data_IF_704332541889
#
_entry.id   IF_704332541889
#
_cell.length_a   1.000
_cell.length_b   1.000
_cell.length_c   1.000
_cell.angle_alpha   90.00
_cell.angle_beta   90.00
_cell.angle_gamma   90.00
#
_symmetry.space_group_name_H-M   'P 1'
#
loop_
_entity.id
_entity.type
_entity.pdbx_description
1 polymer ?
#
# COMPACT_ATOMS: atom_id res chain seq x y z
N UNK A 1 -24.57 23.42 34.86
CA UNK A 1 -25.07 24.21 33.78
C UNK A 1 -24.00 24.23 32.44
N UNK A 2 -23.96 23.34 31.51
CA UNK A 2 -23.00 23.24 30.76
C UNK A 2 -23.39 24.17 29.15
N UNK A 3 -22.79 25.37 29.16
CA UNK A 3 -23.30 26.03 27.97
C UNK A 3 -22.78 25.63 26.20
N UNK A 4 -23.71 25.45 25.68
CA UNK A 4 -23.30 24.86 24.04
C UNK A 4 -22.21 25.34 23.79
N UNK A 5 -20.93 24.59 23.66
CA UNK A 5 -19.43 25.42 22.94
C UNK A 5 -20.31 26.13 21.72
N UNK A 6 -20.14 26.98 21.49
CA UNK A 6 -20.16 27.63 20.06
C UNK A 6 -19.38 26.36 19.22
N UNK A 7 -20.11 26.47 17.66
CA UNK A 7 -19.63 25.10 16.36
C UNK A 7 -17.67 25.84 16.79
N UNK A 8 -17.37 27.09 16.21
CA UNK A 8 -16.22 27.45 16.29
C UNK A 8 -15.04 26.57 17.40
N UNK A 9 -15.49 26.44 18.70
CA UNK A 9 -14.52 26.21 19.67
C UNK A 9 -14.71 25.07 19.86
N UNK A 10 -15.59 24.11 19.63
CA UNK A 10 -15.75 22.62 19.11
C UNK A 10 -14.61 21.95 18.33
N UNK A 11 -14.40 23.13 16.92
CA UNK A 11 -14.08 22.54 15.71
C UNK A 11 -12.51 23.03 16.04
N UNK A 12 -12.08 23.39 16.73
CA UNK A 12 -10.86 23.88 17.49
C UNK A 12 -10.39 22.97 18.88
N UNK A 13 -11.15 22.42 19.24
CA UNK A 13 -10.70 21.15 19.97
C UNK A 13 -10.74 19.95 18.88
N UNK A 14 -11.86 19.52 18.47
CA UNK A 14 -11.44 18.61 17.15
C UNK A 14 -10.32 18.60 16.35
N UNK A 15 -9.40 19.76 16.03
CA UNK A 15 -8.26 19.91 15.47
C UNK A 15 -7.13 19.42 15.89
N UNK A 16 -7.70 19.63 17.71
CA UNK A 16 -6.06 18.84 18.97
C UNK A 16 -5.98 17.90 18.74
N UNK A 17 -7.58 16.83 18.49
CA UNK A 17 -7.18 15.30 18.47
C UNK A 17 -6.41 15.05 17.35
N UNK A 18 -5.53 13.32 17.68
CA UNK A 18 -5.00 12.85 17.33
C UNK A 18 -5.60 11.72 16.48
N UNK A 19 -5.76 11.49 15.31
CA UNK A 19 -6.43 11.01 14.57
C UNK A 19 -6.35 11.03 12.99
N UNK A 20 -7.31 9.85 12.36
CA UNK A 20 -7.17 10.26 10.75
C UNK A 20 -7.15 11.43 9.97
N UNK A 21 -8.77 11.72 10.83
CA UNK A 21 -9.19 13.26 10.27
C UNK A 21 -8.17 14.29 10.66
N UNK A 22 -6.51 14.75 11.54
CA UNK A 22 -5.90 15.28 11.40
C UNK A 22 -4.93 15.05 10.77
N UNK A 23 -4.43 14.04 10.69
CA UNK A 23 -3.35 13.19 10.16
C UNK A 23 -3.03 13.87 9.09
N UNK A 24 -3.04 14.39 8.33
CA UNK A 24 -3.11 15.10 6.68
C UNK A 24 -2.77 14.19 5.67
N UNK A 25 -3.52 12.72 5.73
CA UNK A 25 -3.62 12.04 4.97
C UNK A 25 -3.98 11.91 3.40
N UNK A 26 -3.06 11.55 2.69
CA UNK A 26 -3.17 11.48 1.07
C UNK A 26 -4.96 11.06 0.73
N UNK A 27 -5.45 11.94 0.52
CA UNK A 27 -7.29 12.02 0.04
C UNK A 27 -7.54 11.92 -1.08
N UNK A 28 -6.49 11.60 -2.45
CA UNK A 28 -7.06 11.74 -3.48
C UNK A 28 -7.63 10.39 -3.89
N UNK A 29 -8.94 10.24 -4.54
CA UNK A 29 -9.90 9.29 -4.79
C UNK A 29 -9.44 7.99 -5.35
N UNK A 30 -7.94 7.70 -6.04
CA UNK A 30 -7.53 6.51 -6.17
C UNK A 30 -7.14 5.58 -5.46
N UNK A 31 -6.44 6.54 -4.68
CA UNK A 31 -5.76 6.51 -3.21
C UNK A 31 -6.95 5.05 -1.96
N UNK A 32 -7.78 6.37 -2.24
CA UNK A 32 -9.18 5.79 -0.62
C UNK A 32 -9.68 4.90 -1.67
N UNK A 33 -9.94 4.24 -2.61
CA UNK A 33 -10.23 3.63 -3.43
C UNK A 33 -9.38 1.83 -3.15
N UNK A 34 -8.36 2.59 -3.73
CA UNK A 34 -6.72 1.46 -3.45
C UNK A 34 -7.21 0.77 -1.78
N UNK A 35 -7.13 1.87 -1.34
CA UNK A 35 -7.27 1.44 0.44
C UNK A 35 -8.04 0.34 0.54
N UNK A 36 -9.40 1.21 0.43
CA UNK A 36 -10.49 0.20 0.87
C UNK A 36 -10.75 -1.04 0.47
N UNK A 37 -10.01 -1.60 -0.63
CA UNK A 37 -9.96 -2.76 -1.07
C UNK A 37 -8.84 -3.49 -0.77
N UNK A 38 -7.54 -2.99 -0.66
CA UNK A 38 -6.29 -3.59 0.52
C UNK A 38 -7.05 -3.73 1.39
N UNK A 39 -7.15 -3.15 2.10
CA UNK A 39 -7.67 -3.02 4.06
C UNK A 39 -8.42 -4.23 4.06
N UNK A 40 -9.73 -4.35 3.45
CA UNK A 40 -10.79 -5.42 2.74
C UNK A 40 -9.87 -7.09 2.58
N UNK A 41 -9.00 -6.80 2.09
CA UNK A 41 -8.12 -8.26 1.37
C UNK A 41 -7.09 -8.62 2.69
N UNK A 42 -6.51 -7.80 3.38
CA UNK A 42 -5.81 -7.52 4.92
C UNK A 42 -6.77 -8.44 5.58
N UNK A 43 -7.61 -9.13 5.55
CA UNK A 43 -8.61 -10.10 6.31
C UNK A 43 -8.84 -9.64 7.65
N UNK A 44 -10.10 -10.00 8.18
CA UNK A 44 -10.57 -9.54 9.15
C UNK A 44 -10.13 -10.43 10.53
N UNK A 45 -9.29 -11.73 9.85
CA UNK A 45 -9.05 -12.73 11.05
C UNK A 45 -8.77 -12.67 12.12
N UNK A 46 -9.43 -13.91 13.60
CA UNK A 46 -8.90 -13.34 14.70
C UNK A 46 -7.46 -13.51 14.65
N UNK A 47 -7.00 -12.98 15.62
CA UNK A 47 -6.01 -12.79 16.32
C UNK A 47 -4.72 -12.13 15.47
N UNK A 48 -5.48 -11.27 14.08
CA UNK A 48 -4.35 -9.86 13.88
C UNK A 48 -4.35 -9.05 15.22
N UNK A 49 -3.11 -8.56 15.52
CA UNK A 49 -2.99 -7.44 16.94
C UNK A 49 -3.33 -6.16 16.21
N UNK A 50 -3.58 -5.99 14.68
CA UNK A 50 -4.11 -4.45 14.07
C UNK A 50 -5.60 -4.25 13.81
N UNK A 51 -6.04 -5.43 14.05
CA UNK A 51 -7.75 -5.35 13.42
C UNK A 51 -7.97 -4.13 13.91
N UNK A 52 -8.20 -3.71 15.02
CA UNK A 52 -8.93 -2.02 15.16
C UNK A 52 -8.38 -1.27 14.56
N UNK A 53 -7.14 -1.04 14.34
CA UNK A 53 -6.23 0.10 14.02
C UNK A 53 -6.81 0.15 11.99
N UNK A 54 -7.20 -1.34 11.86
CA UNK A 54 -7.10 -1.49 10.03
C UNK A 54 -8.84 -0.80 10.13
N UNK A 55 -10.20 -1.28 11.03
CA UNK A 55 -10.92 -1.33 11.02
C UNK A 55 -11.18 0.55 11.62
N UNK A 56 -10.71 1.46 12.03
CA UNK A 56 -10.39 2.89 12.13
C UNK A 56 -9.99 3.68 10.61
N UNK A 57 -8.99 2.74 10.02
CA UNK A 57 -8.80 3.54 8.51
C UNK A 57 -9.72 3.14 7.62
N UNK A 58 -10.07 2.13 7.95
CA UNK A 58 -11.56 1.48 6.63
C UNK A 58 -12.07 2.42 6.95
N UNK A 59 -12.85 2.34 8.06
CA UNK A 59 -13.92 3.44 8.13
C UNK A 59 -13.65 5.37 8.05
N UNK A 60 -12.26 5.42 8.40
CA UNK A 60 -12.02 7.18 7.74
C UNK A 60 -11.94 6.91 6.29
N UNK A 61 -11.70 6.01 5.41
CA UNK A 61 -11.89 5.68 4.19
C UNK A 61 -12.90 5.72 3.28
N UNK A 62 -13.85 4.75 4.33
CA UNK A 62 -15.31 4.60 3.86
C UNK A 62 -16.03 5.99 4.01
N UNK A 63 -15.92 6.78 4.75
CA UNK A 63 -16.51 8.11 5.13
C UNK A 63 -15.90 8.68 4.12
N UNK A 64 -14.24 9.59 3.40
CA UNK A 64 -13.72 10.03 2.53
C UNK A 64 -14.51 9.74 1.30
N UNK A 65 -14.84 8.78 0.91
CA UNK A 65 -15.05 8.34 -0.44
C UNK A 65 -16.87 8.59 -0.28
N UNK A 66 -17.32 8.42 0.76
CA UNK A 66 -18.93 8.31 0.49
C UNK A 66 -19.09 10.26 0.60
N UNK A 67 -18.18 10.73 1.16
CA UNK A 67 -18.31 12.64 1.25
C UNK A 67 -18.03 13.10 0.01
N UNK A 68 -17.85 12.22 -1.47
CA UNK A 68 -17.02 12.73 -2.53
C UNK A 68 -18.72 11.94 -3.34
N UNK A 69 -18.95 13.23 -3.90
CA UNK A 69 -20.25 13.03 -4.91
C UNK A 69 -19.81 11.83 -6.39
N UNK A 70 -20.57 10.79 -6.46
CA UNK A 70 -20.30 9.92 -7.55
C UNK A 70 -18.96 8.95 -7.62
N UNK A 71 -18.87 8.79 -5.73
CA UNK A 71 -18.02 7.31 -5.97
C UNK A 71 -18.48 5.94 -5.47
N UNK A 72 -18.79 5.44 -6.37
CA UNK A 72 -18.89 4.68 -6.22
C UNK A 72 -18.41 3.14 -4.89
N UNK A 73 -19.28 2.29 -4.11
CA UNK A 73 -18.90 1.52 -3.57
C UNK A 73 -18.45 1.56 -2.21
N UNK A 74 -18.65 2.74 -1.45
CA UNK A 74 -18.67 3.02 -0.28
C UNK A 74 -19.77 4.42 0.39
N UNK A 75 -20.75 3.67 1.25
CA UNK A 75 -21.30 4.58 1.89
C UNK A 75 -20.98 5.13 3.29
N UNK A 76 -21.89 5.74 3.98
CA UNK A 76 -21.52 6.86 5.48
C UNK A 76 -21.79 5.30 6.37
N UNK A 77 -22.75 4.60 6.35
CA UNK A 77 -23.14 3.25 6.73
C UNK A 77 -22.14 2.16 6.75
N UNK A 78 -21.28 1.95 5.69
CA UNK A 78 -20.52 1.49 6.07
C UNK A 78 -19.14 1.90 6.45
N UNK A 79 -18.62 3.14 6.75
CA UNK A 79 -17.98 4.48 7.56
C UNK A 79 -18.33 3.84 8.96
N UNK A 80 -19.85 4.22 9.76
CA UNK A 80 -20.34 3.89 10.62
C UNK A 80 -19.83 2.47 11.36
N UNK A 81 -20.92 1.58 10.47
CA UNK A 81 -20.23 0.40 11.03
C UNK A 81 -18.83 -0.21 10.86
N UNK A 82 -18.20 0.47 10.19
CA UNK A 82 -16.80 -0.01 10.23
C UNK A 82 -15.73 0.84 11.65
N UNK A 83 -16.55 2.08 11.88
CA UNK A 83 -16.23 2.51 13.14
C UNK A 83 -16.27 1.52 14.73
N UNK A 84 -18.01 1.16 14.59
CA UNK A 84 -18.32 0.35 15.68
C UNK A 84 -17.13 -0.68 15.70
N UNK A 85 -17.34 -1.81 14.44
CA UNK A 85 -16.18 -2.71 14.72
C UNK A 85 -14.93 -2.71 14.68
N UNK A 86 -14.53 -1.25 14.75
CA UNK A 86 -12.97 -0.60 15.93
C UNK A 86 -12.76 -1.05 17.09
N UNK A 87 -13.91 -0.37 17.66
CA UNK A 87 -13.87 -0.45 18.73
C UNK A 87 -14.07 -1.46 20.07
N UNK A 88 -15.05 -2.29 19.01
CA UNK A 88 -14.89 -4.04 19.40
C UNK A 88 -13.40 -4.74 19.33
N UNK A 89 -13.08 -4.59 18.26
CA UNK A 89 -11.44 -4.86 17.83
C UNK A 89 -10.52 -4.92 19.09
N UNK A 90 -10.55 -3.60 18.86
CA UNK A 90 -9.07 -2.84 20.21
C UNK A 90 -9.48 -3.62 21.44
N UNK A 91 -11.13 -4.05 21.90
CA UNK A 91 -11.50 -4.38 23.28
C UNK A 91 -10.92 -5.58 23.17
N UNK A 92 -11.23 -6.58 22.38
CA UNK A 92 -10.89 -8.46 22.40
C UNK A 92 -9.19 -8.41 22.13
N UNK A 93 -8.50 -7.58 21.40
CA UNK A 93 -7.57 -7.66 21.00
C UNK A 93 -5.97 -7.77 22.44
N UNK A 94 -6.84 -6.48 23.17
CA UNK A 94 -5.95 -6.22 24.47
C UNK A 94 -6.11 -6.72 25.41
N UNK A 95 -7.57 -7.85 24.99
CA UNK A 95 -7.63 -8.94 26.22
C UNK A 95 -7.76 -8.24 27.68
N UNK A 96 -8.54 -7.20 27.69
CA UNK A 96 -8.12 -6.09 29.12
C UNK A 96 -9.35 -6.55 29.67
N UNK A 97 -9.74 -6.24 31.23
CA UNK A 97 -10.77 -6.81 32.53
C UNK A 97 -11.05 -5.25 31.84
N UNK A 98 -10.65 -3.90 31.81
CA UNK A 98 -11.53 -2.89 31.54
C UNK A 98 -12.01 -2.56 30.07
N UNK A 99 -13.15 -2.15 29.86
CA UNK A 99 -13.68 -1.71 28.72
C UNK A 99 -12.70 -0.53 28.11
N UNK A 100 -12.38 0.10 29.07
CA UNK A 100 -11.73 1.43 28.17
C UNK A 100 -10.32 1.72 28.70
N UNK A 101 -9.46 2.41 27.49
CA UNK A 101 -8.04 1.86 27.68
C UNK A 101 -7.12 2.90 26.60
N UNK A 102 -6.05 3.29 26.68
CA UNK A 102 -5.57 4.52 25.97
C UNK A 102 -5.63 3.75 24.12
N UNK A 103 -5.54 2.58 24.30
CA UNK A 103 -5.71 2.05 22.88
C UNK A 103 -7.09 2.62 21.85
N UNK A 104 -7.83 2.91 22.54
CA UNK A 104 -9.09 3.90 22.46
C UNK A 104 -8.76 5.46 21.66
N UNK A 105 -8.12 5.91 22.00
CA UNK A 105 -7.98 7.51 21.67
C UNK A 105 -7.66 7.88 20.34
N UNK A 106 -7.21 6.91 19.45
CA UNK A 106 -7.41 7.43 18.10
C UNK A 106 -9.09 6.99 17.41
N UNK A 107 -9.42 6.04 18.01
CA UNK A 107 -11.15 5.60 17.87
C UNK A 107 -12.03 6.72 18.29
N UNK A 108 -12.08 7.07 19.46
CA UNK A 108 -12.95 8.15 19.95
C UNK A 108 -12.29 9.45 19.39
N UNK A 109 -11.13 9.44 18.95
CA UNK A 109 -10.71 10.91 17.95
C UNK A 109 -11.65 11.05 16.50
N UNK A 110 -11.60 9.80 16.38
CA UNK A 110 -12.29 9.59 15.01
C UNK A 110 -14.07 9.40 14.66
N UNK A 111 -14.62 9.37 16.24
CA UNK A 111 -15.88 8.92 16.16
C UNK A 111 -16.13 10.85 16.83
N UNK A 112 -15.61 10.91 17.37
CA UNK A 112 -15.85 12.83 17.57
C UNK A 112 -16.10 13.27 16.26
N UNK A 113 -14.75 13.33 15.18
CA UNK A 113 -15.14 14.05 14.02
C UNK A 113 -16.32 13.74 13.26
N UNK A 114 -16.48 12.07 13.27
CA UNK A 114 -17.63 11.88 12.25
C UNK A 114 -18.95 12.22 13.09
N UNK A 115 -19.40 12.51 14.22
CA UNK A 115 -20.44 12.93 14.57
C UNK A 115 -20.52 14.09 14.33
N UNK A 116 -19.71 15.09 14.68
CA UNK A 116 -19.23 16.54 14.27
C UNK A 116 -20.01 16.88 12.69
N UNK A 117 -19.69 15.88 11.90
CA UNK A 117 -19.88 15.70 10.39
C UNK A 117 -21.31 15.45 10.03
N UNK A 118 -21.71 14.76 10.97
CA UNK A 118 -22.87 14.57 11.09
C UNK A 118 -23.98 15.43 11.11
N UNK A 119 -23.21 16.54 11.90
CA UNK A 119 -24.20 17.13 12.81
C UNK A 119 -24.55 17.07 14.34
N UNK A 120 -24.09 16.13 14.60
CA UNK A 120 -24.39 15.70 16.24
C UNK A 120 -22.84 16.07 16.94
N UNK A 121 -23.47 17.54 17.48
CA UNK A 121 -22.66 18.20 18.20
C UNK A 121 -22.51 18.17 19.72
N UNK A 122 -23.44 17.53 20.31
CA UNK A 122 -23.40 16.93 21.58
C UNK A 122 -22.78 15.67 21.88
N UNK A 123 -22.93 14.72 21.35
CA UNK A 123 -22.24 13.19 20.72
C UNK A 123 -20.69 13.36 20.62
N UNK A 124 -20.41 14.35 19.50
CA UNK A 124 -18.98 14.84 19.33
C UNK A 124 -18.49 15.04 20.49
N UNK A 125 -19.29 16.24 21.51
CA UNK A 125 -18.51 16.94 22.92
C UNK A 125 -18.20 15.32 23.39
N UNK A 126 -19.08 14.58 23.52
CA UNK A 126 -19.44 13.83 24.38
C UNK A 126 -17.91 12.59 23.94
N UNK A 127 -17.81 12.31 23.63
CA UNK A 127 -16.53 11.86 22.66
C UNK A 127 -15.00 12.60 22.83
N UNK A 128 -14.94 13.63 22.45
CA UNK A 128 -14.17 14.81 23.14
C UNK A 128 -13.80 14.53 24.73
N UNK A 129 -14.52 14.43 25.12
CA UNK A 129 -14.45 14.28 26.62
C UNK A 129 -14.24 12.88 27.31
N UNK A 130 -14.33 11.93 26.12
CA UNK A 130 -13.35 10.45 26.24
C UNK A 130 -11.79 10.70 26.00
N UNK A 131 -11.40 11.08 25.29
CA UNK A 131 -10.68 11.56 25.13
C UNK A 131 -9.16 12.17 25.89
N UNK A 132 -9.97 12.97 26.68
CA UNK A 132 -9.74 13.91 27.36
C UNK A 132 -9.60 13.20 28.89
N UNK A 133 -10.71 12.67 29.12
CA UNK A 133 -10.34 11.66 30.15
C UNK A 133 -8.85 10.48 29.74
N UNK A 134 -9.00 9.69 28.94
CA UNK A 134 -8.37 8.52 28.85
C UNK A 134 -6.60 9.66 28.89
N UNK A 135 -6.82 10.19 28.48
CA UNK A 135 -4.82 11.26 28.36
C UNK A 135 -4.93 11.59 29.83
N UNK A 136 -5.87 11.59 30.80
CA UNK A 136 -5.82 12.67 32.06
C UNK A 136 -5.15 11.09 32.58
N UNK A 137 -5.61 10.05 32.60
CA UNK A 137 -5.57 8.58 33.44
C UNK A 137 -4.64 8.20 32.89
N UNK A 138 -4.16 8.48 31.66
CA UNK A 138 -2.94 7.56 31.17
C UNK A 138 -1.96 8.77 29.88
N UNK A 139 -1.22 9.37 30.97
CA UNK A 139 -0.37 10.21 30.37
C UNK A 139 0.72 9.95 29.46
N UNK A 140 1.30 10.48 29.14
CA UNK A 140 2.86 10.72 28.19
C UNK A 140 3.52 9.95 28.86
N UNK A 141 4.31 9.22 29.01
CA UNK A 141 5.31 9.18 30.09
C UNK A 141 6.66 10.48 29.98
N UNK A 142 6.40 10.84 28.14
CA UNK A 142 7.18 11.63 28.12
C UNK A 142 6.61 13.32 28.07
N UNK A 143 6.91 14.30 28.50
CA UNK A 143 6.47 16.15 28.68
C UNK A 143 6.44 16.03 26.59
N UNK A 144 5.23 16.50 26.23
CA UNK A 144 4.98 17.14 24.93
C UNK A 144 4.98 16.08 23.73
N UNK A 145 5.37 14.48 24.51
CA UNK A 145 5.54 13.54 23.01
C UNK A 145 3.77 13.13 23.21
N UNK A 146 3.15 12.51 22.15
CA UNK A 146 2.15 12.34 21.82
C UNK A 146 1.94 10.61 22.28
N UNK A 147 0.91 9.92 23.18
CA UNK A 147 1.07 8.70 23.38
C UNK A 147 1.34 7.57 22.31
N UNK A 148 2.11 6.59 23.31
CA UNK A 148 2.61 5.63 22.80
C UNK A 148 1.62 4.80 21.70
N UNK A 149 0.27 4.41 21.93
CA UNK A 149 -1.02 3.53 21.33
C UNK A 149 -1.11 4.78 20.33
N UNK A 150 -1.21 6.30 20.37
CA UNK A 150 -1.48 7.01 18.96
C UNK A 150 -0.09 7.29 18.06
N UNK A 151 1.16 7.03 18.55
CA UNK A 151 2.36 7.15 18.16
C UNK A 151 2.34 5.15 17.14
N UNK A 152 1.84 4.09 17.59
CA UNK A 152 2.21 3.20 16.80
C UNK A 152 0.65 2.95 16.07
N UNK A 153 -0.12 3.28 16.48
CA UNK A 153 -1.48 3.67 15.34
C UNK A 153 -1.07 4.26 13.86
N UNK A 154 -0.69 5.62 14.65
CA UNK A 154 -0.19 7.11 13.14
C UNK A 154 0.63 6.32 12.92
N UNK A 155 1.47 5.56 12.90
CA UNK A 155 2.90 4.69 12.53
C UNK A 155 2.40 3.80 11.18
N UNK A 156 1.65 3.00 12.13
CA UNK A 156 1.06 1.64 10.88
C UNK A 156 0.10 1.99 9.98
N UNK A 157 -0.59 3.31 9.97
CA UNK A 157 -1.51 4.27 9.70
C UNK A 157 -0.62 4.64 8.10
N UNK A 158 0.39 5.20 8.32
CA UNK A 158 1.64 5.65 7.79
C UNK A 158 2.13 4.66 6.63
N UNK A 159 2.21 3.91 6.85
CA UNK A 159 3.28 2.40 6.54
C UNK A 159 2.10 2.25 5.03
N UNK A 160 0.81 2.31 5.26
CA UNK A 160 -0.70 1.77 3.91
C UNK A 160 -0.12 3.28 2.78
N UNK A 161 0.72 4.22 2.74
CA UNK A 161 0.58 5.32 2.08
C UNK A 161 2.14 5.22 1.45
N UNK A 162 2.12 6.72 0.87
CA UNK A 162 3.28 6.73 -0.02
C UNK A 162 4.84 6.88 0.67
N UNK A 163 5.98 6.96 0.00
CA UNK A 163 7.22 6.50 0.27
C UNK A 163 7.41 7.58 1.81
N UNK A 164 7.03 8.69 1.51
CA UNK A 164 7.36 10.05 2.86
C UNK A 164 6.71 9.68 3.83
N UNK A 165 5.10 9.42 3.72
CA UNK A 165 4.45 8.29 4.62
C UNK A 165 5.24 7.15 5.63
N UNK A 166 5.93 6.46 4.60
CA UNK A 166 6.65 5.24 5.04
C UNK A 166 8.28 5.45 5.67
N UNK A 167 8.50 6.42 5.70
CA UNK A 167 9.83 7.06 6.31
C UNK A 167 9.00 7.72 7.41
N UNK A 168 7.79 8.56 7.80
CA UNK A 168 7.76 9.20 9.01
C UNK A 168 7.10 8.14 9.87
N UNK A 169 6.01 6.87 9.35
CA UNK A 169 6.28 5.61 9.88
C UNK A 169 7.47 5.09 10.90
N UNK A 170 8.51 5.38 10.43
CA UNK A 170 9.57 4.73 11.05
C UNK A 170 9.98 5.32 12.24
N UNK A 171 10.08 6.79 12.08
CA UNK A 171 10.39 7.57 13.18
C UNK A 171 9.05 7.82 14.25
N UNK A 172 7.95 7.69 13.78
CA UNK A 172 6.81 7.23 15.10
C UNK A 172 6.93 5.92 15.70
N UNK A 173 7.20 4.80 15.39
CA UNK A 173 7.65 3.51 15.48
C UNK A 173 9.02 4.01 16.10
N UNK A 174 9.75 4.20 15.88
CA UNK A 174 10.91 4.83 16.89
C UNK A 174 10.45 5.36 18.32
N UNK A 175 9.84 6.27 17.96
CA UNK A 175 9.07 6.92 19.43
C UNK A 175 8.56 6.00 20.47
N UNK A 176 7.34 5.39 19.76
CA UNK A 176 6.89 3.92 20.48
C UNK A 176 7.22 3.25 21.55
N UNK A 177 8.31 2.67 20.74
CA UNK A 177 9.27 1.36 21.08
C UNK A 177 10.24 2.21 22.31
N UNK A 178 10.86 3.34 22.27
CA UNK A 178 11.76 4.17 22.93
C UNK A 178 10.79 4.27 24.20
N UNK A 179 9.83 3.80 24.53
CA UNK A 179 9.11 4.13 25.93
C UNK A 179 8.73 2.50 26.34
N UNK A 180 8.18 1.85 25.23
CA UNK A 180 7.46 0.12 25.52
C UNK A 180 8.47 -0.12 24.78
N UNK A 181 9.61 -1.00 24.65
CA UNK A 181 10.42 -1.74 24.04
C UNK A 181 9.78 -3.40 23.46
N UNK A 182 9.05 -3.78 24.75
CA UNK A 182 8.20 -5.00 24.79
C UNK A 182 7.01 -5.12 23.94
N UNK A 183 6.50 -3.66 23.17
CA UNK A 183 5.35 -4.22 22.60
C UNK A 183 5.72 -4.94 21.23
N UNK A 184 5.50 -6.39 21.12
CA UNK A 184 6.05 -6.78 20.12
C UNK A 184 5.41 -6.80 18.64
N UNK A 185 4.32 -6.31 18.35
CA UNK A 185 3.83 -5.87 17.42
C UNK A 185 3.98 -4.47 16.93
N UNK A 186 4.82 -3.57 18.11
CA UNK A 186 4.81 -2.39 17.12
C UNK A 186 6.66 -2.57 17.03
N UNK A 187 7.32 -2.92 17.58
CA UNK A 187 8.68 -3.50 17.01
C UNK A 187 8.80 -4.57 15.85
N UNK A 188 7.99 -5.64 15.36
CA UNK A 188 7.46 -6.05 14.29
C UNK A 188 7.22 -5.17 13.41
N UNK A 189 5.67 -4.27 13.58
CA UNK A 189 5.61 -3.01 12.69
C UNK A 189 6.44 -1.80 12.25
N UNK A 190 7.75 -2.28 13.12
CA UNK A 190 8.55 -1.17 13.19
C UNK A 190 10.01 -2.08 12.00
N UNK A 191 10.39 -2.78 12.05
CA UNK A 191 11.01 -3.17 11.70
C UNK A 191 10.70 -3.88 9.72
N UNK A 192 9.52 -3.95 9.53
CA UNK A 192 8.90 -3.74 8.46
C UNK A 192 9.04 -2.33 7.41
N UNK A 193 8.31 -1.31 8.35
CA UNK A 193 8.25 -0.13 8.20
C UNK A 193 9.70 0.46 7.45
N UNK A 194 11.17 0.21 8.13
CA UNK A 194 12.57 -0.03 8.43
C UNK A 194 12.52 -0.47 7.15
N UNK A 195 12.31 -1.80 6.46
CA UNK A 195 12.50 -2.42 5.28
C UNK A 195 12.01 -1.68 3.90
N UNK A 196 10.71 -1.69 4.50
CA UNK A 196 10.12 -0.41 3.48
C UNK A 196 10.13 1.16 2.96
N UNK A 197 10.60 1.48 3.58
CA UNK A 197 11.21 3.08 3.63
C UNK A 197 12.37 2.76 2.86
N UNK A 198 13.30 2.27 3.20
CA UNK A 198 14.93 2.01 2.76
C UNK A 198 14.58 1.40 1.13
N UNK A 199 15.06 2.29 0.11
CA UNK A 199 14.84 2.50 -1.22
C UNK A 199 15.78 1.90 -1.74
N UNK A 200 17.20 2.41 -1.37
CA UNK A 200 18.29 2.10 -2.01
C UNK A 200 19.73 2.31 -0.72
N UNK A 201 19.25 1.44 0.34
CA UNK A 201 20.18 1.57 1.67
C UNK A 201 21.54 1.38 1.25
N UNK A 202 22.88 2.27 2.22
CA UNK A 202 23.94 1.99 2.16
C UNK A 202 24.18 0.22 2.27
N UNK A 203 25.57 0.22 2.71
CA UNK A 203 25.64 -1.56 2.73
C UNK A 203 25.60 -1.09 4.39
N UNK A 204 26.16 -0.65 5.01
CA UNK A 204 26.00 -0.25 6.83
C UNK A 204 24.31 -0.41 6.81
N UNK A 205 23.81 0.43 6.54
CA UNK A 205 21.88 -0.02 6.55
C UNK A 205 21.42 -0.80 6.23
N UNK A 206 22.05 -1.37 5.00
CA UNK A 206 21.42 -2.92 4.70
C UNK A 206 21.91 -3.84 5.72
N UNK A 207 22.81 -3.81 6.59
CA UNK A 207 23.52 -4.37 7.77
C UNK A 207 22.55 -4.20 8.83
N UNK A 208 21.87 -3.19 9.32
CA UNK A 208 21.26 -2.73 10.29
C UNK A 208 19.58 -3.48 9.96
N UNK A 209 19.35 -2.89 8.72
CA UNK A 209 17.68 -3.58 8.70
C UNK A 209 17.76 -4.98 8.85
N UNK A 210 19.11 -5.54 8.61
CA UNK A 210 18.80 -7.24 7.92
C UNK A 210 18.56 -7.62 10.06
N UNK A 211 19.71 -7.20 10.70
CA UNK A 211 19.80 -7.27 12.30
C UNK A 211 18.52 -6.88 12.78
N UNK A 212 17.58 -6.02 12.23
CA UNK A 212 16.33 -5.66 12.88
C UNK A 212 15.32 -6.30 12.63
N UNK A 213 15.43 -7.07 11.54
CA UNK A 213 14.35 -7.84 10.93
C UNK A 213 14.45 -9.30 11.22
N UNK A 214 15.73 -9.51 11.91
CA UNK A 214 16.35 -10.80 12.53
C UNK A 214 15.88 -11.14 14.31
N UNK A 215 16.10 -9.48 14.69
CA UNK A 215 15.20 -9.63 16.40
C UNK A 215 13.97 -10.06 16.36
N UNK A 216 13.45 -9.14 15.02
CA UNK A 216 11.91 -8.83 15.10
C UNK A 216 11.22 -10.62 14.48
N UNK A 217 11.69 -11.51 13.52
CA UNK A 217 11.66 -12.42 13.56
C UNK A 217 11.51 -13.29 15.01
N UNK A 218 12.74 -13.63 15.72
CA UNK A 218 13.19 -14.03 16.86
C UNK A 218 12.11 -14.17 18.10
N UNK A 219 11.43 -12.40 18.01
CA UNK A 219 10.61 -12.31 18.83
C UNK A 219 9.16 -12.61 18.66
N UNK A 220 9.07 -12.85 17.10
CA UNK A 220 7.63 -12.73 16.53
C UNK A 220 8.00 -13.90 15.76
N UNK A 221 7.79 -15.05 15.70
CA UNK A 221 8.35 -16.26 15.08
C UNK A 221 7.23 -16.68 14.37
N UNK A 222 5.60 -16.33 14.84
CA UNK A 222 4.46 -16.63 13.78
C UNK A 222 4.04 -15.78 13.38
N UNK A 223 4.97 -14.24 13.05
CA UNK A 223 4.23 -13.48 12.02
C UNK A 223 5.04 -13.75 10.88
N UNK A 224 4.36 -14.46 9.75
CA UNK A 224 5.12 -14.93 8.70
C UNK A 224 5.25 -13.97 7.75
N UNK A 225 4.74 -12.94 7.69
CA UNK A 225 4.72 -11.90 6.92
C UNK A 225 6.58 -11.04 6.88
N UNK A 226 6.69 -11.39 8.53
CA UNK A 226 7.81 -10.68 9.05
C UNK A 226 9.35 -11.70 8.44
N UNK A 227 8.95 -12.74 8.50
CA UNK A 227 9.47 -14.11 8.51
C UNK A 227 10.16 -14.14 6.76
N UNK A 228 8.81 -13.42 5.68
CA UNK A 228 9.08 -13.85 4.20
C UNK A 228 9.85 -12.34 4.15
N UNK A 229 9.74 -11.65 4.67
CA UNK A 229 10.81 -10.34 4.34
C UNK A 229 12.12 -10.46 4.80
N UNK A 230 12.31 -11.33 5.76
CA UNK A 230 13.07 -11.07 6.22
C UNK A 230 14.56 -11.84 5.43
N UNK A 231 14.08 -13.56 5.05
CA UNK A 231 14.15 -14.46 4.24
C UNK A 231 15.03 -13.50 3.23
N UNK A 232 13.58 -12.88 2.06
CA UNK A 232 14.62 -12.10 1.33
C UNK A 232 15.47 -11.20 1.58
N UNK A 233 15.25 -10.61 2.45
CA UNK A 233 16.93 -9.65 2.69
C UNK A 233 17.89 -10.19 2.79
N UNK A 234 17.95 -11.70 3.41
CA UNK A 234 18.77 -12.61 3.53
C UNK A 234 19.54 -13.01 2.70
N UNK A 235 18.74 -13.10 1.70
CA UNK A 235 18.97 -13.09 0.18
C UNK A 235 19.36 -12.80 -0.54
N UNK A 236 19.22 -11.24 0.09
CA UNK A 236 20.06 -10.24 -0.69
C UNK A 236 21.56 -10.12 -0.14
N UNK A 237 21.67 -10.79 0.28
CA UNK A 237 23.22 -10.98 1.22
C UNK A 237 24.14 -12.51 0.13
N UNK A 238 23.73 -12.82 -0.38
CA UNK A 238 23.92 -14.22 -1.26
C UNK A 238 23.74 -15.59 -0.83
N UNK A 239 22.70 -15.45 0.53
CA UNK A 239 22.21 -16.64 1.75
C UNK A 239 21.63 -17.48 0.73
N UNK A 240 22.01 -18.87 0.74
CA UNK A 240 21.07 -20.10 0.21
C UNK A 240 19.58 -19.80 1.13
N UNK A 241 18.88 -19.70 0.87
CA UNK A 241 17.26 -19.54 1.48
C UNK A 241 16.26 -20.58 1.16
N UNK A 242 16.43 -21.60 -0.04
CA UNK A 242 15.51 -22.12 -0.48
C UNK A 242 14.60 -23.21 0.35
N UNK A 243 15.28 -24.08 1.35
CA UNK A 243 14.87 -24.36 2.01
C UNK A 243 14.40 -23.87 3.50
N UNK A 244 14.98 -22.66 3.25
CA UNK A 244 13.49 -22.01 4.55
C UNK A 244 12.56 -21.54 4.17
N UNK A 245 12.71 -20.65 2.87
CA UNK A 245 11.56 -20.52 1.93
C UNK A 245 10.41 -21.27 1.31
N UNK A 246 10.68 -22.86 1.10
CA UNK A 246 9.98 -23.74 1.23
C UNK A 246 9.09 -24.38 2.79
N UNK A 247 9.71 -23.85 3.48
CA UNK A 247 9.40 -24.34 4.68
C UNK A 247 8.11 -23.26 5.59
N UNK A 248 8.21 -22.03 5.03
CA UNK A 248 7.55 -21.08 4.94
C UNK A 248 6.05 -20.83 4.17
N UNK A 249 6.65 -21.57 2.84
CA UNK A 249 5.29 -21.96 2.17
C UNK A 249 4.41 -22.74 2.98
N UNK A 250 5.15 -23.77 3.10
CA UNK A 250 3.88 -24.98 3.97
C UNK A 250 3.45 -24.00 5.33
N UNK A 251 4.26 -23.84 6.10
CA UNK A 251 3.36 -22.38 7.11
C UNK A 251 2.41 -21.69 7.01
N UNK A 252 2.69 -20.46 5.74
CA UNK A 252 1.44 -19.71 5.38
C UNK A 252 0.76 -20.40 4.41
N UNK A 253 1.26 -21.82 3.95
CA UNK A 253 -0.54 -22.43 2.77
C UNK A 253 -1.38 -23.12 4.38
N UNK A 254 -0.74 -23.45 5.57
CA UNK A 254 -1.80 -24.06 6.55
C UNK A 254 -2.42 -22.85 7.52
N UNK A 255 -2.28 -21.62 7.08
CA UNK A 255 -2.82 -20.49 7.61
C UNK A 255 -3.92 -20.19 6.74
N UNK A 256 -5.21 -19.45 7.88
CA UNK A 256 -6.20 -18.81 6.52
C UNK A 256 -5.44 -17.60 6.13
N UNK A 257 -5.54 -17.34 4.58
CA UNK A 257 -5.27 -16.29 3.98
C UNK A 257 -5.91 -15.22 4.06
N UNK A 258 -5.07 -14.12 4.35
CA UNK A 258 -4.80 -12.96 4.03
C UNK A 258 -3.79 -11.78 3.58
N UNK A 259 -3.73 -10.76 2.63
CA UNK A 259 -2.85 -9.71 2.30
C UNK A 259 -1.12 -9.96 3.27
N UNK A 260 -1.83 -10.04 4.90
CA UNK A 260 -1.03 -10.14 5.97
C UNK A 260 -0.42 -11.58 6.40
N UNK A 261 -1.05 -12.89 5.50
CA UNK A 261 -0.31 -14.32 5.90
C UNK A 261 0.66 -14.47 5.37
N UNK A 262 1.53 -13.56 4.84
CA UNK A 262 3.09 -13.75 4.65
C UNK A 262 2.96 -13.95 2.85
N UNK A 263 1.91 -14.89 2.43
CA UNK A 263 2.24 -14.75 0.72
C UNK A 263 2.74 -14.14 -0.21
N UNK A 264 2.39 -12.43 -0.32
CA UNK A 264 3.05 -11.58 -1.19
C UNK A 264 4.22 -11.55 -0.84
N UNK A 265 5.24 -11.47 0.38
CA UNK A 265 6.37 -11.08 0.26
C UNK A 265 6.95 -12.65 -0.06
N UNK A 266 6.41 -14.02 -0.10
CA UNK A 266 7.27 -15.15 -0.12
C UNK A 266 7.30 -15.16 -1.84
N UNK A 267 5.66 -14.77 -2.66
CA UNK A 267 6.17 -14.55 -3.80
C UNK A 267 7.06 -14.18 -4.33
N UNK A 268 7.30 -12.66 -4.00
CA UNK A 268 8.25 -11.89 -4.13
C UNK A 268 10.05 -12.57 -3.80
N UNK A 269 10.23 -13.15 -2.75
CA UNK A 269 11.02 -14.10 -2.85
C UNK A 269 11.38 -14.69 -3.49
N UNK A 270 10.66 -16.06 -4.14
CA UNK A 270 10.85 -17.26 -5.04
C UNK A 270 11.42 -16.22 -6.33
N UNK A 271 10.10 -15.08 -6.53
CA UNK A 271 10.42 -14.41 -8.32
C UNK A 271 12.14 -13.66 -8.44
N UNK A 272 12.44 -13.66 -7.28
CA UNK A 272 13.93 -13.13 -7.54
C UNK A 272 15.30 -13.49 -6.78
N UNK A 273 15.12 -14.53 -5.86
CA UNK A 273 16.31 -15.49 -5.37
C UNK A 273 15.29 -16.86 -5.25
N UNK A 274 14.70 -17.54 -5.39
CA UNK A 274 14.44 -18.92 -6.24
C UNK A 274 13.47 -19.24 -7.21
N UNK A 275 12.31 -20.19 -7.42
CA UNK A 275 12.00 -20.92 -8.35
C UNK A 275 10.51 -20.08 -8.47
N UNK A 276 10.62 -19.39 -9.78
CA UNK A 276 8.86 -18.79 -10.36
C UNK A 276 8.03 -20.10 -10.78
N UNK A 277 8.67 -21.49 -10.42
CA UNK A 277 7.49 -22.55 -10.80
C UNK A 277 6.93 -22.67 -9.31
N UNK A 278 8.14 -22.62 -8.32
CA UNK A 278 7.77 -22.76 -6.76
C UNK A 278 6.81 -21.64 -7.11
N UNK A 279 6.83 -20.63 -7.07
CA UNK A 279 6.32 -19.29 -7.11
C UNK A 279 4.50 -20.08 -7.19
N UNK A 280 4.53 -20.25 -8.44
CA UNK A 280 3.18 -20.85 -9.23
C UNK A 280 2.89 -21.66 -8.49
N UNK A 281 3.32 -22.68 -7.78
CA UNK A 281 2.95 -23.68 -7.03
C UNK A 281 2.22 -23.33 -5.94
N UNK A 282 2.68 -22.76 -4.90
CA UNK A 282 2.70 -22.06 -3.76
C UNK A 282 1.35 -21.01 -3.90
N UNK A 283 1.29 -20.02 -5.01
CA UNK A 283 0.10 -19.46 -5.62
C UNK A 283 -1.12 -19.86 -5.89
N UNK A 284 -1.09 -20.99 -6.76
CA UNK A 284 -2.02 -21.91 -7.26
C UNK A 284 -2.20 -22.77 -6.13
N UNK A 285 -1.66 -23.39 -5.24
CA UNK A 285 -2.61 -24.46 -4.22
C UNK A 285 -3.25 -23.14 -2.87
N UNK A 286 -2.29 -22.18 -2.62
CA UNK A 286 -3.65 -20.85 -1.85
C UNK A 286 -5.13 -20.16 -2.65
N UNK A 287 -4.47 -20.31 -4.14
CA UNK A 287 -5.82 -19.69 -4.74
C UNK A 287 -7.04 -20.82 -4.60
N UNK A 288 -6.50 -22.36 -5.15
CA UNK A 288 -7.21 -23.55 -4.83
C UNK A 288 -8.03 -23.80 -3.40
N UNK A 289 -6.83 -23.58 -2.18
CA UNK A 289 -7.70 -23.68 -1.04
C UNK A 289 -9.12 -22.60 -0.64
N UNK A 290 -8.70 -21.33 -1.30
CA UNK A 290 -9.31 -20.14 -1.13
C UNK A 290 -9.87 -19.60 -2.03
N UNK A 291 -10.60 -20.13 -2.95
CA UNK A 291 -11.08 -19.44 -4.40
C UNK A 291 -11.66 -18.29 -4.34
N UNK A 292 -12.40 -17.74 -3.26
CA UNK A 292 -13.35 -16.69 -2.92
C UNK A 292 -12.31 -15.42 -2.75
N UNK A 293 -11.16 -15.68 -2.43
CA UNK A 293 -10.00 -14.80 -1.35
C UNK A 293 -9.41 -14.53 -3.18
N UNK A 294 -9.55 -12.89 -3.44
CA UNK A 294 -9.56 -11.70 -4.98
C UNK A 294 -8.23 -11.61 -4.78
N UNK A 295 -7.24 -11.50 -3.78
CA UNK A 295 -6.15 -10.93 -3.90
C UNK A 295 -5.14 -12.09 -4.00
N UNK A 296 -5.02 -13.44 -4.06
CA UNK A 296 -4.79 -14.53 -4.08
C UNK A 296 -5.03 -14.77 -5.98
N UNK A 297 -5.96 -14.54 -6.29
CA UNK A 297 -6.21 -14.91 -7.80
C UNK A 297 -5.59 -13.20 -8.53
N UNK A 298 -5.22 -12.62 -7.91
CA UNK A 298 -3.97 -11.22 -8.13
C UNK A 298 -2.50 -11.83 -8.11
N UNK A 299 -2.35 -12.46 -7.13
CA UNK A 299 -1.13 -13.17 -6.74
C UNK A 299 -0.89 -14.64 -7.80
N UNK A 300 -1.48 -15.22 -8.10
CA UNK A 300 -1.57 -16.13 -9.19
C UNK A 300 -1.39 -15.45 -10.28
N UNK A 301 -1.93 -14.60 -10.85
CA UNK A 301 -2.18 -14.37 -12.29
C UNK A 301 -1.07 -13.35 -12.36
N UNK A 302 -0.44 -12.64 -11.13
CA UNK A 302 1.49 -12.52 -11.06
C UNK A 302 1.98 -12.93 -11.36
N UNK A 303 1.98 -14.34 -10.62
CA UNK A 303 3.18 -15.38 -11.19
C UNK A 303 3.35 -16.09 -12.60
N UNK A 304 1.88 -16.26 -13.00
CA UNK A 304 2.18 -16.24 -14.87
C UNK A 304 2.75 -15.46 -15.16
N UNK A 305 2.40 -14.11 -14.67
CA UNK A 305 2.71 -12.77 -16.09
C UNK A 305 4.02 -12.96 -15.75
N UNK A 306 5.03 -13.33 -14.69
CA UNK A 306 6.50 -13.40 -14.02
C UNK A 306 6.82 -14.58 -15.23
N UNK A 307 6.63 -15.14 -15.15
CA UNK A 307 6.56 -16.70 -15.76
C UNK A 307 7.02 -16.24 -17.25
N UNK A 308 5.89 -15.72 -17.48
CA UNK A 308 5.68 -15.12 -19.45
C UNK A 308 6.95 -14.47 -19.75
N UNK A 309 6.96 -12.96 -18.96
CA UNK A 309 8.05 -12.33 -19.12
C UNK A 309 9.07 -12.82 -18.78
N UNK A 310 9.47 -13.55 -18.15
CA UNK A 310 10.93 -14.13 -17.78
C UNK A 310 11.74 -15.18 -18.59
N UNK A 311 11.04 -15.98 -19.70
CA UNK A 311 11.11 -17.39 -20.58
C UNK A 311 10.85 -16.34 -22.22
N UNK A 312 12.21 -15.93 -22.66
CA UNK A 312 11.92 -15.71 -23.99
C UNK A 312 11.69 -16.80 -25.00
N UNK A 313 11.52 -18.35 -24.63
CA UNK A 313 11.37 -18.99 -25.42
C UNK A 313 9.63 -19.04 -25.71
N UNK A 314 9.34 -19.08 -26.89
CA UNK A 314 8.22 -19.48 -27.44
C UNK A 314 7.40 -20.95 -27.30
N UNK A 315 7.20 -21.71 -26.04
CA UNK A 315 7.11 -22.69 -25.60
C UNK A 315 5.50 -22.87 -25.33
N UNK A 316 4.88 -24.28 -26.17
CA UNK A 316 3.29 -24.48 -25.53
C UNK A 316 2.76 -23.89 -23.91
N UNK A 317 3.89 -24.11 -23.36
CA UNK A 317 3.99 -24.33 -21.90
C UNK A 317 3.45 -22.44 -21.45
N UNK A 318 4.60 -21.28 -22.35
CA UNK A 318 4.52 -20.06 -21.73
C UNK A 318 3.13 -20.14 -22.72
N UNK A 319 3.07 -19.94 -23.96
CA UNK A 319 1.30 -19.92 -24.23
C UNK A 319 0.47 -20.29 -23.20
N UNK A 320 0.35 -21.34 -22.69
CA UNK A 320 -0.95 -21.94 -22.22
C UNK A 320 -0.80 -20.91 -20.80
N UNK A 321 0.57 -20.42 -19.94
CA UNK A 321 0.75 -19.71 -18.65
C UNK A 321 0.04 -18.29 -19.43
N UNK A 322 0.64 -17.74 -20.79
CA UNK A 322 -0.23 -16.47 -20.77
C UNK A 322 -1.75 -16.59 -20.91
N UNK A 323 -2.01 -17.14 -22.03
CA UNK A 323 -3.73 -17.16 -21.47
C UNK A 323 -4.25 -17.15 -20.18
N UNK A 324 -3.66 -18.42 -19.41
CA UNK A 324 -4.13 -18.55 -17.99
C UNK A 324 -3.81 -17.16 -17.42
N UNK A 325 -2.86 -16.21 -17.42
CA UNK A 325 -2.86 -15.48 -17.11
C UNK A 325 -3.62 -14.09 -17.22
N UNK A 326 -4.19 -14.25 -18.64
CA UNK A 326 -5.14 -13.09 -19.16
C UNK A 326 -6.78 -12.88 -18.26
N UNK A 327 -6.80 -14.54 -18.87
CA UNK A 327 -8.28 -15.22 -18.01
C UNK A 327 -8.35 -14.26 -16.39
N UNK A 328 -7.47 -14.82 -15.41
CA UNK A 328 -7.32 -14.39 -14.30
C UNK A 328 -7.28 -12.55 -14.35
N UNK A 329 -6.16 -12.05 -15.18
CA UNK A 329 -6.10 -10.49 -15.00
C UNK A 329 -7.50 -10.14 -15.36
N UNK A 330 -8.25 -10.82 -16.04
CA UNK A 330 -9.93 -10.33 -16.82
C UNK A 330 -10.70 -10.62 -15.52
N UNK A 331 -10.46 -11.51 -14.37
CA UNK A 331 -11.45 -11.70 -13.63
C UNK A 331 -10.88 -11.12 -12.12
N UNK A 332 -9.82 -10.45 -12.20
CA UNK A 332 -8.98 -9.56 -11.10
C UNK A 332 -9.76 -8.38 -11.21
N UNK A 333 -9.61 -7.68 -12.39
CA UNK A 333 -10.00 -6.23 -13.28
C UNK A 333 -11.50 -6.49 -12.74
N UNK A 334 -12.52 -7.53 -12.66
CA UNK A 334 -13.92 -7.50 -12.67
C UNK A 334 -14.18 -7.48 -10.75
N UNK A 335 -13.07 -7.57 -10.31
CA UNK A 335 -12.76 -7.51 -8.75
C UNK A 335 -12.52 -6.45 -8.05
N UNK A 336 -11.90 -5.56 -8.76
CA UNK A 336 -11.20 -4.28 -8.48
C UNK A 336 -11.89 -3.48 -9.09
N UNK A 337 -12.96 -3.03 -9.90
CA UNK A 337 -13.31 -2.60 -10.63
C UNK A 337 -12.62 -0.70 -10.41
N UNK A 338 -12.42 -0.46 -9.47
CA UNK A 338 -11.87 1.07 -9.30
C UNK A 338 -10.44 1.21 -8.89
N UNK A 339 -9.76 0.16 -8.56
CA UNK A 339 -8.61 0.38 -7.97
C UNK A 339 -7.34 -0.58 -8.66
N UNK A 340 -7.37 -1.22 -9.53
CA UNK A 340 -6.49 -2.21 -10.55
C UNK A 340 -5.92 -1.46 -11.46
N UNK A 341 -5.78 -0.46 -11.72
CA UNK A 341 -5.26 -0.01 -12.84
C UNK A 341 -3.87 -0.73 -13.38
N UNK A 342 -3.05 -1.17 -12.62
CA UNK A 342 -1.80 -1.61 -12.48
C UNK A 342 -1.76 -3.08 -13.22
N UNK A 343 -3.32 -3.84 -13.01
CA UNK A 343 -3.51 -4.84 -13.49
C UNK A 343 -4.24 -4.87 -15.00
N UNK A 344 -5.26 -3.88 -15.12
CA UNK A 344 -5.18 -3.20 -16.44
C UNK A 344 -4.58 -2.86 -17.47
N UNK A 345 -3.36 -2.27 -17.00
CA UNK A 345 -1.57 -2.64 -17.93
C UNK A 345 -1.34 -3.66 -17.94
N UNK A 346 -1.43 -4.81 -16.89
CA UNK A 346 -0.73 -5.69 -16.94
C UNK A 346 -1.27 -6.89 -17.89
N UNK A 347 -2.39 -6.76 -18.44
CA UNK A 347 -3.23 -7.59 -18.80
C UNK A 347 -3.28 -6.58 -20.56
N UNK A 348 -3.46 -5.49 -20.61
CA UNK A 348 -2.53 -4.96 -22.16
C UNK A 348 -1.60 -4.78 -22.44
N UNK A 349 -0.27 -5.34 -21.71
CA UNK A 349 0.72 -5.84 -21.46
C UNK A 349 0.95 -7.27 -22.22
N UNK A 350 -0.20 -8.52 -21.83
CA UNK A 350 -0.22 -9.90 -22.06
C UNK A 350 -0.69 -9.87 -23.47
N UNK A 351 -1.78 -9.05 -23.68
CA UNK A 351 -2.19 -8.98 -25.12
C UNK A 351 -1.48 -8.47 -26.56
N UNK A 352 -0.61 -7.68 -26.08
CA UNK A 352 0.44 -7.56 -26.49
C UNK A 352 1.41 -8.29 -26.67
N UNK A 353 1.78 -9.36 -25.67
CA UNK A 353 2.32 -10.49 -25.65
C UNK A 353 2.01 -11.85 -26.78
N UNK A 354 0.78 -11.67 -26.68
CA UNK A 354 0.25 -12.56 -27.63
C UNK A 354 -0.25 -12.35 -28.83
N UNK A 355 0.23 -11.21 -29.58
CA UNK A 355 0.96 -10.34 -31.20
C UNK A 355 -0.09 -10.26 -31.38
N UNK A 356 -1.24 -9.30 -30.39
CA UNK A 356 -2.12 -8.55 -30.79
C UNK A 356 -2.09 -7.41 -29.89
N UNK A 357 -1.00 -6.72 -30.54
CA UNK A 357 -0.68 -5.27 -31.08
C UNK A 357 -1.65 -4.00 -30.66
N UNK A 358 -2.57 -4.46 -31.70
CA UNK A 358 -3.49 -2.92 -31.78
C UNK A 358 -4.79 -3.55 -30.37
N UNK A 359 -4.95 -4.53 -30.35
CA UNK A 359 -5.61 -5.08 -28.84
C UNK A 359 -5.45 -4.10 -27.64
N UNK A 360 -3.98 -4.57 -27.72
CA UNK A 360 -3.34 -3.47 -26.85
C UNK A 360 -2.80 -2.26 -26.84
N UNK A 361 -2.70 -1.22 -27.53
CA UNK A 361 -2.81 -0.15 -28.32
C UNK A 361 -4.59 0.41 -27.93
N UNK A 362 -5.45 0.03 -27.91
CA UNK A 362 -6.73 0.25 -28.06
C UNK A 362 -6.97 0.04 -26.16
N UNK A 363 -6.58 -0.80 -25.69
CA UNK A 363 -6.50 -0.79 -24.15
C UNK A 363 -5.88 0.43 -23.42
N UNK A 364 -4.69 0.74 -23.94
CA UNK A 364 -3.87 1.95 -23.17
C UNK A 364 -4.41 3.04 -23.87
N UNK A 365 -5.28 3.28 -24.90
CA UNK A 365 -5.87 4.12 -24.87
C UNK A 365 -7.61 4.50 -24.44
N UNK A 366 -8.20 3.43 -24.27
CA UNK A 366 -9.41 3.27 -23.17
C UNK A 366 -8.35 3.56 -21.58
N UNK A 367 -7.81 3.12 -21.18
CA UNK A 367 -7.17 3.78 -20.42
C UNK A 367 -7.09 5.14 -19.96
N UNK A 368 -6.25 5.77 -20.83
CA UNK A 368 -5.58 7.22 -21.02
C UNK A 368 -7.22 7.88 -20.87
N UNK A 369 -8.19 7.22 -21.53
CA UNK A 369 -9.46 8.20 -21.80
C UNK A 369 -10.51 8.25 -20.66
N UNK A 370 -10.14 6.72 -19.62
CA UNK A 370 -11.03 6.81 -18.70
C UNK A 370 -10.43 7.36 -17.01
N UNK A 371 -9.40 8.04 -17.13
CA UNK A 371 -8.45 7.96 -15.71
C UNK A 371 -7.81 9.59 -15.92
N UNK A 372 -8.64 10.48 -14.77
CA UNK A 372 -8.05 11.85 -15.00
C UNK A 372 -6.92 12.29 -14.29
N UNK A 373 -6.75 11.30 -13.19
CA UNK A 373 -6.02 11.87 -11.85
C UNK A 373 -4.85 12.07 -12.57
N UNK A 374 -3.89 12.83 -11.32
CA UNK A 374 -2.26 13.24 -11.95
C UNK A 374 -1.27 11.97 -12.19
N UNK A 375 -1.72 11.64 -10.60
CA UNK A 375 -0.70 10.41 -10.50
C UNK A 375 -0.84 9.04 -11.46
N UNK A 376 -2.35 8.57 -11.85
CA UNK A 376 -2.34 7.55 -12.47
C UNK A 376 -2.27 8.22 -14.42
N UNK A 377 -2.77 9.48 -14.40
CA UNK A 377 -2.42 9.76 -15.71
C UNK A 377 -0.79 9.64 -16.12
N UNK A 378 0.23 9.99 -15.04
CA UNK A 378 1.40 9.75 -15.53
C UNK A 378 2.28 8.66 -15.09
N UNK A 379 1.33 7.54 -14.36
CA UNK A 379 1.98 6.39 -14.90
C UNK A 379 1.46 5.64 -16.31
N UNK A 380 0.25 5.78 -16.38
CA UNK A 380 -0.25 5.56 -17.90
C UNK A 380 0.24 6.14 -18.91
N UNK A 381 0.82 7.16 -19.32
CA UNK A 381 1.83 7.94 -20.16
C UNK A 381 2.98 7.61 -20.31
N UNK A 382 3.72 7.19 -18.93
CA UNK A 382 4.69 6.40 -19.12
C UNK A 382 5.21 4.88 -19.31
N UNK A 383 3.87 4.70 -18.71
CA UNK A 383 3.97 2.73 -19.28
C UNK A 383 3.60 2.57 -21.07
N UNK A 384 2.55 3.61 -21.01
CA UNK A 384 2.34 3.35 -22.61
C UNK A 384 3.70 4.07 -23.35
N UNK A 385 4.49 4.91 -23.37
CA UNK A 385 5.15 5.60 -24.30
C UNK A 385 6.35 4.46 -23.82
N UNK A 386 6.60 3.92 -22.98
CA UNK A 386 7.62 2.63 -22.98
C UNK A 386 7.24 1.42 -23.59
N UNK A 387 5.50 1.06 -23.34
CA UNK A 387 4.96 -0.03 -24.60
C UNK A 387 5.59 0.64 -25.91
N UNK A 388 4.81 1.90 -26.30
CA UNK A 388 5.47 2.21 -27.94
C UNK A 388 6.93 1.89 -28.14
N UNK A 389 7.57 2.07 -27.52
CA UNK A 389 8.95 2.26 -28.48
C UNK A 389 9.43 0.83 -28.18
N UNK A 390 9.08 -0.32 -27.37
CA UNK A 390 9.75 -1.66 -27.33
C UNK A 390 8.92 -2.64 -28.23
N UNK A 391 7.59 -2.64 -28.17
CA UNK A 391 6.67 -3.05 -28.67
C UNK A 391 6.35 -2.51 -30.17
N UNK A 392 5.82 -1.71 -30.36
CA UNK A 392 5.43 -1.02 -31.65
C UNK A 392 6.43 -0.52 -32.33
N UNK A 393 8.04 0.01 -31.71
CA UNK A 393 8.68 0.43 -32.35
C UNK A 393 8.74 2.27 -32.53
N UNK A 394 7.54 2.39 -31.99
CA UNK A 394 7.38 3.92 -32.33
C UNK A 394 7.60 4.81 -31.78
N UNK A 395 8.97 5.52 -31.96
CA UNK A 395 9.89 6.45 -30.67
C UNK A 395 9.26 7.40 -30.64
N UNK A 396 8.76 8.17 -32.02
CA UNK A 396 7.97 9.55 -32.45
C UNK A 396 6.87 9.82 -31.07
N UNK A 397 5.76 8.86 -31.12
CA UNK A 397 4.97 8.28 -30.03
C UNK A 397 5.14 8.50 -28.57
N UNK A 398 5.85 7.79 -28.57
CA UNK A 398 7.03 7.39 -27.20
C UNK A 398 7.25 8.64 -26.74
N UNK A 399 8.40 9.77 -27.42
CA UNK A 399 9.17 10.64 -27.28
C UNK A 399 7.23 11.61 -26.57
N UNK A 400 6.73 11.84 -27.40
CA UNK A 400 5.39 12.48 -27.06
C UNK A 400 4.65 12.11 -25.75
N UNK A 401 4.56 10.63 -25.26
CA UNK A 401 3.97 10.54 -23.78
C UNK A 401 5.10 10.27 -23.33
N UNK A 402 6.51 10.81 -23.19
CA UNK A 402 7.40 10.51 -21.69
C UNK A 402 7.56 12.11 -21.64
N UNK A 403 7.14 13.36 -23.01
CA UNK A 403 6.83 14.45 -22.52
C UNK A 403 5.27 14.59 -22.04
N UNK A 404 4.16 14.22 -22.29
CA UNK A 404 3.04 14.63 -21.53
C UNK A 404 3.56 13.88 -19.80
N UNK A 405 3.87 12.77 -19.19
CA UNK A 405 3.96 12.61 -18.28
C UNK A 405 5.41 13.02 -17.68
N UNK A 406 6.13 13.78 -18.04
CA UNK A 406 6.97 14.74 -17.12
C UNK A 406 6.38 16.16 -17.15
N UNK A 407 5.33 16.69 -17.36
CA UNK A 407 4.54 17.80 -17.88
C UNK A 407 3.94 17.67 -17.15
N UNK A 408 3.34 16.57 -16.49
CA UNK A 408 2.47 16.46 -14.81
C UNK A 408 3.45 16.80 -13.92
N UNK A 409 3.17 17.85 -13.47
CA UNK A 409 3.59 18.34 -12.16
C UNK A 409 3.70 18.16 -10.82
N UNK A 410 3.58 16.18 -10.95
CA UNK A 410 3.13 15.59 -9.84
C UNK A 410 4.78 14.89 -9.56
N UNK A 411 5.29 14.84 -8.19
CA UNK A 411 6.51 14.25 -8.27
C UNK A 411 6.06 12.86 -8.07
N UNK A 412 6.94 12.05 -8.94
CA UNK A 412 6.72 10.48 -9.35
C UNK A 412 7.97 9.73 -9.16
N UNK A 413 8.13 8.81 -9.18
CA UNK A 413 9.25 7.78 -10.19
C UNK A 413 8.94 7.63 -12.05
N UNK A 414 7.25 7.65 -12.08
CA UNK A 414 6.75 7.95 -13.84
C UNK A 414 7.21 9.18 -14.59
N UNK A 415 7.52 10.26 -13.33
CA UNK A 415 7.94 11.61 -13.65
C UNK A 415 9.33 11.74 -14.24
N UNK A 416 9.80 11.42 -13.20
CA UNK A 416 11.72 11.23 -12.95
C UNK A 416 12.40 10.22 -14.39
N UNK A 417 12.02 9.02 -14.39
CA UNK A 417 12.18 8.11 -15.57
C UNK A 417 11.70 8.73 -16.91
N UNK A 418 10.96 9.21 -16.85
CA UNK A 418 10.52 10.27 -18.43
C UNK A 418 11.42 10.84 -18.52
N UNK A 419 11.23 11.59 -17.59
CA UNK A 419 13.04 12.62 -18.01
C UNK A 419 13.87 12.32 -18.20
N UNK A 420 14.83 11.32 -17.74
CA UNK A 420 15.78 10.74 -17.70
C UNK A 420 15.60 10.11 -19.07
N UNK A 421 14.69 9.35 -19.42
CA UNK A 421 14.29 8.77 -21.13
C UNK A 421 14.86 10.23 -21.88
N UNK A 422 14.07 10.76 -21.71
CA UNK A 422 14.27 12.21 -22.53
C UNK A 422 15.88 13.21 -22.86
N UNK A 423 15.79 13.16 -21.66
CA UNK A 423 17.72 13.62 -21.46
C UNK A 423 18.69 13.05 -22.43
N UNK A 424 18.27 11.47 -21.75
CA UNK A 424 19.07 10.12 -22.88
C UNK A 424 19.06 10.34 -24.30
N UNK A 425 17.44 10.77 -24.59
CA UNK A 425 17.28 10.17 -26.05
C UNK A 425 18.23 11.95 -26.75
N UNK A 426 17.96 12.99 -26.03
CA UNK A 426 18.25 14.68 -26.52
C UNK A 426 20.05 14.14 -26.62
N UNK A 427 20.65 13.25 -25.81
CA UNK A 427 22.24 13.17 -25.77
C UNK A 427 22.39 12.64 -27.03
N UNK A 428 21.73 11.62 -27.74
CA UNK A 428 21.89 10.62 -28.83
C UNK A 428 20.94 10.91 -29.97
N UNK A 429 20.37 12.33 -30.20
CA UNK A 429 19.45 12.69 -30.88
C UNK A 429 19.54 14.66 -30.75
N UNK A 430 20.20 15.18 -32.28
CA UNK A 430 19.57 16.86 -32.15
C UNK A 430 18.25 17.30 -32.30
N UNK A 431 17.26 16.45 -31.17
CA UNK A 431 15.87 16.57 -31.56
C UNK A 431 15.78 18.19 -30.70
N UNK A 432 15.47 18.96 -31.42
CA UNK A 432 15.08 20.33 -30.75
C UNK A 432 13.39 20.18 -30.31
N UNK A 433 12.77 19.45 -30.51
CA UNK A 433 11.91 19.77 -29.42
C UNK A 433 12.16 19.03 -28.02
N UNK A 434 12.62 17.91 -28.29
CA UNK A 434 12.94 17.62 -26.74
C UNK A 434 14.07 18.80 -26.10
N UNK A 435 14.58 19.30 -26.52
CA UNK A 435 15.44 20.17 -25.92
C UNK A 435 15.09 21.27 -25.87
N UNK A 436 13.90 21.96 -26.68
CA UNK A 436 13.04 23.13 -25.75
C UNK A 436 11.90 22.70 -24.48
N UNK A 437 11.59 21.33 -24.77
CA UNK A 437 10.66 20.55 -23.66
C UNK A 437 11.15 21.25 -22.29
N UNK A 438 12.42 20.74 -22.82
CA UNK A 438 13.38 20.27 -21.18
C UNK A 438 13.64 21.42 -20.64
N UNK A 439 14.44 22.59 -21.51
CA UNK A 439 14.54 23.72 -20.90
C UNK A 439 13.54 24.61 -20.31
N UNK A 440 12.08 24.00 -21.10
CA UNK A 440 11.10 24.92 -20.26
C UNK A 440 10.04 23.98 -18.90
N UNK A 441 11.37 23.04 -18.57
CA UNK A 441 11.48 22.21 -16.98
C UNK A 441 11.68 22.78 -15.86
N UNK A 442 12.61 24.17 -16.34
CA UNK A 442 13.27 24.28 -14.81
C UNK A 442 13.25 24.01 -13.39
N UNK A 443 13.26 22.79 -13.12
CA UNK A 443 13.78 22.32 -11.47
C UNK A 443 14.86 21.21 -11.89
N UNK A 444 15.82 21.14 -10.47
CA UNK A 444 16.68 20.14 -10.96
C UNK A 444 16.67 18.72 -10.40
N UNK A 445 16.60 17.90 -10.89
CA UNK A 445 16.28 16.83 -11.26
C UNK A 445 17.30 15.94 -10.58
N UNK A 446 17.27 15.51 -9.34
CA UNK A 446 17.91 14.62 -8.57
C UNK A 446 17.63 13.23 -8.86
N UNK A 447 18.56 12.77 -9.56
CA UNK A 447 18.45 10.97 -10.28
C UNK A 447 17.86 10.17 -8.82
N UNK A 448 16.58 9.33 -8.84
CA UNK A 448 16.74 8.50 -8.47
C UNK A 448 16.67 6.96 -8.62
N UNK A 449 17.50 6.11 -8.98
CA UNK A 449 17.79 4.92 -9.09
C UNK A 449 16.81 3.89 -9.41
N UNK A 450 16.85 2.67 -9.91
CA UNK A 450 16.03 1.83 -10.40
C UNK A 450 15.25 0.88 -9.71
N UNK A 451 13.84 0.33 -9.95
CA UNK A 451 12.39 -0.14 -9.64
C UNK A 451 13.20 -1.57 -9.46
#
# INVERSE_FOLDING_TARGET
MSGVLGTPALRARLGALECHFTWELDNTRSNGLYLRDKLEDIGTDQGNPWLGHIYNLRAHIHFQLASQEDTPGSTLEDALRCFGMAAEALRQVRNTVSDEGPWLLVNYGNLAWLHYHMGEHAESLVYVGKVEALLREYPSPIQEQLHQEVLAEKAWTLMNFGPASKSKAVEYFTKAIEVEPDMVEWTTSHALALSISSKDPSPEQKANILKVLRRATERDPDNLYIVAVYLKRLAETGEAIEDQARKLAEKVLRRPQSLYSGIRPLLRLYRRYGSLDEAIDVAKEASDRHPNARHLKDCLARCYMWKVFSDDRDSLLIHSLRERAIVLYTEVVKLYPYTFLKAKISLAKLYAARHNKMESDETFKELLASHSEPPQLQMLYYKYATFLHFQLKDSYRSIEYHMKAAKIQHPSYFRTNSILILQQIKKRTNNREIEDFLAKLEEPITPQPKQ
#
